data_IF_573303153447
#
_entry.id   IF_573303153447
#
_cell.length_a   1.000
_cell.length_b   1.000
_cell.length_c   1.000
_cell.angle_alpha   90.00
_cell.angle_beta   90.00
_cell.angle_gamma   90.00
#
_symmetry.space_group_name_H-M   'P 1'
#
loop_
_entity.id
_entity.type
_entity.pdbx_description
1 polymer ?
#
# COMPACT_ATOMS: atom_id res chain seq x y z
N UNK A 1 -2.30 5.23 -18.00
CA UNK A 1 -1.16 4.86 -18.12
C UNK A 1 -0.34 5.71 -17.36
N UNK A 2 0.16 7.26 -17.27
CA UNK A 2 0.69 7.59 -16.33
C UNK A 2 0.67 7.78 -14.65
N UNK A 3 -1.10 7.95 -14.72
CA UNK A 3 -0.91 8.22 -13.05
C UNK A 3 -0.78 6.85 -12.01
N UNK A 4 -1.11 5.44 -12.89
CA UNK A 4 -0.53 4.55 -12.26
C UNK A 4 0.68 3.87 -11.74
N UNK A 5 1.60 4.57 -13.43
CA UNK A 5 3.10 3.96 -13.26
C UNK A 5 3.35 4.95 -12.16
N UNK A 6 2.88 6.60 -11.68
CA UNK A 6 3.97 7.16 -10.96
C UNK A 6 3.52 6.86 -9.37
N UNK A 7 2.80 6.17 -9.42
CA UNK A 7 2.15 6.04 -8.01
C UNK A 7 3.24 4.43 -7.52
N UNK A 8 3.40 3.45 -8.40
CA UNK A 8 4.07 2.23 -8.26
C UNK A 8 5.37 2.78 -8.30
N UNK A 9 6.09 3.86 -8.74
CA UNK A 9 7.36 4.17 -8.54
C UNK A 9 7.62 4.70 -6.75
N UNK A 10 6.44 5.98 -6.44
CA UNK A 10 6.58 6.50 -5.05
C UNK A 10 6.39 5.60 -3.69
N UNK A 11 5.79 4.00 -4.31
CA UNK A 11 5.67 3.48 -3.20
C UNK A 11 6.94 2.56 -3.02
N UNK A 12 7.33 2.00 -4.62
CA UNK A 12 8.92 1.34 -4.67
C UNK A 12 9.80 1.90 -3.76
N UNK A 13 9.83 3.46 -3.46
CA UNK A 13 11.29 4.42 -3.14
C UNK A 13 10.93 4.42 -1.50
N UNK A 14 9.38 4.14 -1.42
CA UNK A 14 9.18 4.33 0.58
C UNK A 14 9.41 2.60 0.56
N UNK A 15 9.05 1.62 0.42
CA UNK A 15 9.51 0.63 0.59
C UNK A 15 10.91 0.38 0.38
N UNK A 16 12.09 0.63 -0.09
CA UNK A 16 13.00 0.51 0.03
C UNK A 16 13.60 1.50 0.93
N UNK A 17 13.35 2.61 0.92
CA UNK A 17 14.49 3.11 2.53
C UNK A 17 13.49 2.36 3.78
N UNK A 18 12.24 2.01 4.04
CA UNK A 18 11.65 1.22 4.81
C UNK A 18 12.84 -0.05 5.20
N UNK A 19 12.80 -0.78 4.32
CA UNK A 19 13.87 -1.64 4.17
C UNK A 19 15.46 -1.61 4.54
N UNK A 20 15.69 -0.44 4.02
CA UNK A 20 17.02 0.44 4.20
C UNK A 20 17.06 1.16 5.55
N UNK A 21 16.21 1.22 6.70
CA UNK A 21 16.22 1.49 7.86
C UNK A 21 16.17 0.12 8.66
N UNK A 22 15.60 -0.87 8.27
CA UNK A 22 15.38 -1.79 8.95
C UNK A 22 13.86 -2.00 9.80
N UNK A 23 12.90 -1.19 8.98
CA UNK A 23 11.63 -0.96 9.78
C UNK A 23 10.77 -1.67 8.86
N UNK A 24 11.29 -2.45 7.46
CA UNK A 24 10.20 -3.29 6.87
C UNK A 24 11.23 -4.82 6.47
N UNK A 25 10.46 -5.59 6.47
CA UNK A 25 11.20 -6.91 6.08
C UNK A 25 12.03 -6.88 4.68
N UNK A 26 13.29 -7.76 5.04
CA UNK A 26 13.97 -7.15 3.79
C UNK A 26 13.52 -7.92 2.41
N UNK A 27 12.46 -9.02 2.23
CA UNK A 27 12.38 -10.22 1.46
C UNK A 27 10.68 -9.19 0.65
N UNK A 28 10.12 -8.07 1.31
CA UNK A 28 9.43 -7.27 0.87
C UNK A 28 9.33 -6.89 -1.15
N UNK A 29 8.11 -7.63 -1.32
CA UNK A 29 7.88 -7.02 -3.05
C UNK A 29 7.33 -5.58 -2.90
N UNK A 30 7.89 -4.49 -3.02
CA UNK A 30 6.91 -3.09 -3.51
C UNK A 30 5.84 -3.14 -4.32
N UNK A 31 5.46 -4.07 -5.36
CA UNK A 31 4.66 -4.70 -6.24
C UNK A 31 3.61 -4.76 -5.13
N UNK A 32 3.27 -6.03 -5.15
CA UNK A 32 2.50 -6.52 -3.46
C UNK A 32 2.53 -5.69 -2.57
N UNK A 33 2.79 -4.87 -2.47
CA UNK A 33 2.89 -3.67 -1.28
C UNK A 33 1.54 -2.91 -1.89
N UNK A 34 2.09 -2.00 -2.99
CA UNK A 34 0.93 -1.12 -4.06
C UNK A 34 -0.17 -2.25 -4.17
N UNK A 35 -0.21 -3.45 -4.58
CA UNK A 35 -1.48 -3.95 -4.74
C UNK A 35 -1.76 -3.89 -3.49
N UNK A 36 -1.93 -4.27 -2.59
CA UNK A 36 -2.41 -4.81 -1.15
C UNK A 36 -2.77 -3.22 -0.60
N UNK A 37 -2.34 -2.03 -0.79
CA UNK A 37 -2.84 -1.17 -0.53
C UNK A 37 -4.10 -0.02 -2.03
N UNK A 38 -4.10 -0.42 -2.68
CA UNK A 38 -4.49 0.11 -3.96
C UNK A 38 -5.78 -0.96 -4.10
N UNK A 39 -5.75 -1.91 -4.14
CA UNK A 39 -6.38 -3.25 -4.55
C UNK A 39 -8.16 -2.92 -3.49
N UNK A 40 -7.97 -2.84 -2.11
CA UNK A 40 -9.36 -2.33 -1.22
C UNK A 40 -9.78 -0.84 -1.88
N UNK A 41 -8.99 -0.34 -2.20
CA UNK A 41 -9.23 1.42 -2.73
C UNK A 41 -10.43 1.20 -3.69
N UNK A 42 -9.49 0.72 -5.10
CA UNK A 42 -10.22 -0.11 -6.49
C UNK A 42 -11.75 -0.51 -6.19
N UNK A 43 -11.32 -1.81 -5.24
CA UNK A 43 -12.60 -2.80 -4.92
C UNK A 43 -13.56 -1.40 -4.07
N UNK A 44 -13.58 -0.50 -3.46
CA UNK A 44 -14.45 0.24 -2.90
C UNK A 44 -15.35 1.09 -4.01
N UNK A 45 -14.63 1.52 -4.88
CA UNK A 45 -14.24 2.66 -5.38
C UNK A 45 -15.32 2.08 -7.37
N UNK A 46 -14.63 0.77 -7.26
CA UNK A 46 -15.43 0.68 -8.53
C UNK A 46 -16.68 -0.44 -8.49
N UNK A 47 -16.23 -1.11 -7.86
CA UNK A 47 -17.29 -2.37 -7.07
C UNK A 47 -18.28 -2.52 -5.64
N UNK A 48 -18.10 -2.13 -4.80
CA UNK A 48 -18.46 -1.65 -3.83
C UNK A 48 -19.19 -0.52 -3.84
N UNK A 49 -18.73 0.34 -3.74
CA UNK A 49 -19.26 1.53 -3.62
C UNK A 49 -19.19 1.88 -1.69
N UNK A 50 -18.55 1.25 -1.02
CA UNK A 50 -18.89 1.22 0.51
C UNK A 50 -18.05 2.70 0.96
N UNK A 51 -18.05 3.50 1.66
CA UNK A 51 -17.71 4.31 2.03
C UNK A 51 -15.68 4.48 1.80
N UNK A 52 -15.59 5.57 1.80
CA UNK A 52 -14.06 5.97 1.37
C UNK A 52 -13.63 6.93 2.02
N UNK A 53 -13.82 7.21 3.58
CA UNK A 53 -13.09 8.01 4.36
C UNK A 53 -11.78 7.96 4.91
N UNK A 54 -10.70 9.29 5.80
CA UNK A 54 -9.94 8.86 6.14
C UNK A 54 -9.82 7.25 7.44
N UNK A 55 -11.26 7.16 7.90
CA UNK A 55 -10.84 5.96 8.51
C UNK A 55 -10.69 4.84 8.35
N UNK A 56 -11.24 4.54 6.98
CA UNK A 56 -10.62 3.73 5.76
C UNK A 56 -9.11 3.45 5.72
N UNK A 57 -8.82 4.42 5.12
CA UNK A 57 -6.84 4.30 5.02
C UNK A 57 -6.53 4.17 6.53
N UNK A 58 -6.80 4.47 7.68
CA UNK A 58 -6.36 4.17 8.69
C UNK A 58 -6.07 2.75 8.91
N UNK A 59 -7.49 2.41 8.62
CA UNK A 59 -7.57 0.71 8.95
C UNK A 59 -6.92 -0.02 8.29
N UNK A 60 -7.00 0.34 6.65
CA UNK A 60 -6.19 -0.42 5.93
C UNK A 60 -4.87 -0.57 6.07
N UNK A 61 -3.64 0.31 6.29
CA UNK A 61 -2.21 0.73 7.06
C UNK A 61 -2.54 -0.40 8.31
N UNK A 62 -3.45 -0.06 9.13
CA UNK A 62 -3.15 -0.57 10.40
C UNK A 62 -3.65 -1.88 10.42
N UNK A 63 -4.45 -3.02 9.47
CA UNK A 63 -4.44 -4.24 9.25
C UNK A 63 -3.14 -4.64 8.50
N UNK A 64 -2.82 -3.68 7.58
CA UNK A 64 -1.74 -4.36 6.83
C UNK A 64 0.03 -4.22 7.78
N UNK A 65 -0.02 -3.49 8.45
CA UNK A 65 1.47 -2.88 8.92
C UNK A 65 2.29 -4.06 9.59
N UNK A 66 1.30 -5.15 10.63
CA UNK A 66 2.50 -6.50 10.88
C UNK A 66 2.79 -6.82 9.87
N UNK A 67 2.13 -7.52 8.61
CA UNK A 67 2.62 -8.13 7.88
C UNK A 67 4.16 -7.59 7.11
N UNK A 68 4.41 -5.99 7.33
CA UNK A 68 5.76 -5.79 6.49
C UNK A 68 6.55 -4.93 7.31
N UNK A 69 6.01 -4.98 9.17
CA UNK A 69 7.17 -5.02 9.82
C UNK A 69 8.34 -6.16 9.60
N UNK A 70 9.90 -5.64 10.30
CA UNK A 70 10.76 -6.19 10.49
C UNK A 70 10.77 -7.30 11.68
#
# INVERSE_FOLDING_TARGET
DQVVSHRLADVSALVERGISRGELRADLDPEMVTDLLLGPIYYRFFLSGAPMDDGFGQRLVTTLRPSFAA
#
